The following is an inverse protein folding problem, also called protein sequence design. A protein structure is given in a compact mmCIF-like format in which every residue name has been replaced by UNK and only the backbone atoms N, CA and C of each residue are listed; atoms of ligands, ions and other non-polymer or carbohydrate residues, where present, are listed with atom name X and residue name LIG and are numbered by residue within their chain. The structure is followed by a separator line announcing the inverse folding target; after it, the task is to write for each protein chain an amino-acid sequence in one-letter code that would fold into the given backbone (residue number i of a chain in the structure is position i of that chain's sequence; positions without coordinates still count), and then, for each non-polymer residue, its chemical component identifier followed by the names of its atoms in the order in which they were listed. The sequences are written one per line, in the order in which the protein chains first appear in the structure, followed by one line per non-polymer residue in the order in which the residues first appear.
data_IF_848606285751
#
_entry.id   IF_848606285751
#
_cell.length_a   1.000
_cell.length_b   1.000
_cell.length_c   1.000
_cell.angle_alpha   90.00
_cell.angle_beta   90.00
_cell.angle_gamma   90.00
#
_symmetry.space_group_name_H-M   'P 1'
#
loop_
_entity.id
_entity.type
_entity.pdbx_description
1 polymer ?
#
# COMPACT_ATOMS: atom_id res chain seq x y z
N UNK A 1 4.98 20.12 -21.81
CA UNK A 1 3.35 20.23 -21.62
C UNK A 1 3.81 20.26 -20.01
N UNK A 2 3.48 21.69 -19.43
CA UNK A 2 3.69 21.51 -18.06
C UNK A 2 2.84 20.90 -17.30
N UNK A 3 3.23 20.03 -15.75
CA UNK A 3 2.97 19.36 -15.31
C UNK A 3 1.48 19.98 -14.81
N UNK A 4 0.22 19.88 -14.65
CA UNK A 4 -0.91 20.91 -13.91
C UNK A 4 -0.78 20.39 -12.34
N UNK A 5 0.07 21.66 -11.49
CA UNK A 5 -0.16 21.24 -10.38
C UNK A 5 -1.43 20.60 -9.64
N UNK A 6 -1.67 19.50 -9.19
CA UNK A 6 -2.90 18.91 -8.40
C UNK A 6 -3.17 19.94 -6.79
N UNK A 7 -4.33 20.48 -7.06
CA UNK A 7 -4.78 21.29 -6.07
C UNK A 7 -4.50 20.77 -4.72
N UNK A 8 -4.18 21.40 -3.60
CA UNK A 8 -3.67 20.99 -2.28
C UNK A 8 -4.98 19.92 -1.61
N UNK A 9 -4.85 18.65 -1.50
CA UNK A 9 -5.71 17.86 -0.66
C UNK A 9 -6.16 18.60 0.37
N UNK A 10 -7.05 19.02 1.08
CA UNK A 10 -7.81 19.06 2.80
C UNK A 10 -7.23 17.66 3.74
N UNK A 11 -6.79 18.72 4.33
CA UNK A 11 -6.15 17.92 5.81
C UNK A 11 -7.03 16.60 6.34
N UNK A 12 -7.99 16.88 5.96
CA UNK A 12 -9.20 15.79 6.30
C UNK A 12 -9.18 14.71 5.12
N UNK A 13 -9.06 14.68 3.88
CA UNK A 13 -8.61 14.00 3.11
C UNK A 13 -7.46 13.12 3.09
N UNK A 14 -6.19 13.96 3.30
CA UNK A 14 -4.97 13.05 3.66
C UNK A 14 -5.20 12.29 4.75
N UNK A 15 -5.82 12.66 6.07
CA UNK A 15 -5.60 11.73 7.15
C UNK A 15 -6.41 10.85 6.97
N UNK A 16 -7.95 11.12 5.83
CA UNK A 16 -8.53 9.34 5.67
C UNK A 16 -7.74 8.66 4.40
N UNK A 17 -6.73 9.43 3.24
CA UNK A 17 -5.93 8.48 2.74
C UNK A 17 -4.67 8.13 3.44
N UNK A 18 -4.12 8.24 4.47
CA UNK A 18 -3.23 8.15 5.20
C UNK A 18 -3.55 6.58 5.92
N UNK A 19 -5.07 6.91 6.44
CA UNK A 19 -5.64 5.55 7.31
C UNK A 19 -6.27 4.31 5.96
N UNK A 20 -6.59 4.70 5.42
CA UNK A 20 -6.93 3.63 4.20
C UNK A 20 -5.56 2.88 4.08
N UNK A 21 -4.19 3.91 3.27
CA UNK A 21 -3.51 3.06 3.34
C UNK A 21 -2.88 2.08 4.21
N UNK A 22 -2.71 2.27 5.51
CA UNK A 22 -2.08 1.97 7.01
C UNK A 22 -3.07 0.00 6.60
N UNK A 23 -5.00 0.52 6.30
CA UNK A 23 -5.23 -0.06 6.39
C UNK A 23 -5.23 -1.77 5.21
N UNK A 24 -4.89 -0.96 3.95
CA UNK A 24 -4.27 -1.77 2.86
C UNK A 24 -2.49 -2.48 3.47
N UNK A 25 -1.94 -1.74 3.55
CA UNK A 25 -0.84 -2.48 4.18
C UNK A 25 -0.98 -3.91 5.00
N UNK A 26 -1.85 -3.36 5.85
CA UNK A 26 -2.48 -4.32 6.95
C UNK A 26 -2.67 -5.79 6.67
N UNK A 27 -3.54 -5.37 5.59
CA UNK A 27 -4.27 -6.23 4.56
C UNK A 27 -3.53 -7.03 4.09
N UNK A 28 -2.66 -6.79 3.18
CA UNK A 28 -1.49 -7.57 2.38
C UNK A 28 -0.89 -8.15 3.40
N UNK A 29 -0.51 -7.43 4.94
CA UNK A 29 0.66 -8.40 5.29
C UNK A 29 -0.35 -9.22 6.04
N UNK A 30 -1.53 -9.51 6.36
CA UNK A 30 -2.14 -10.58 6.48
C UNK A 30 -2.49 -11.72 6.10
N UNK A 31 -2.79 -11.35 4.54
CA UNK A 31 -3.25 -12.34 3.12
C UNK A 31 -1.84 -12.79 3.49
N UNK A 32 -0.68 -12.96 3.14
CA UNK A 32 0.36 -13.15 3.35
C UNK A 32 1.12 -14.24 3.99
N UNK A 33 0.56 -13.60 5.19
CA UNK A 33 0.61 -14.96 6.17
C UNK A 33 -0.53 -15.85 5.98
N UNK A 34 -1.64 -15.95 5.76
CA UNK A 34 -2.73 -16.63 5.68
C UNK A 34 -2.11 -17.43 4.33
N UNK A 35 -1.34 -16.92 3.50
CA UNK A 35 -1.12 -17.63 2.43
C UNK A 35 0.04 -18.84 2.72
N UNK A 36 0.81 -18.23 3.44
CA UNK A 36 1.72 -19.15 4.19
C UNK A 36 1.30 -20.38 5.04
N UNK A 37 0.03 -19.93 5.94
CA UNK A 37 -0.20 -21.34 6.66
C UNK A 37 -0.96 -21.73 5.46
N UNK A 38 -1.93 -21.50 4.57
CA UNK A 38 -2.55 -22.39 3.82
C UNK A 38 -1.48 -23.28 2.97
N UNK A 39 -0.36 -22.51 2.32
CA UNK A 39 0.41 -23.47 1.51
C UNK A 39 1.05 -24.64 2.71
N UNK A 40 1.81 -24.46 4.22
CA UNK A 40 2.25 -25.45 4.91
C UNK A 40 0.73 -26.15 5.32
N UNK A 41 -0.13 -26.07 5.09
CA UNK A 41 -1.38 -26.88 5.37
C UNK A 41 -1.77 -27.39 3.80
N UNK A 42 -0.93 -27.70 2.82
CA UNK A 42 -1.24 -28.35 1.51
C UNK A 42 -2.66 -27.77 1.02
N UNK A 43 -2.93 -26.51 1.21
CA UNK A 43 -4.43 -26.13 0.71
C UNK A 43 -3.57 -25.14 -0.51
N UNK A 44 -3.13 -25.41 -1.55
CA UNK A 44 -2.50 -24.86 -2.55
C UNK A 44 -3.62 -23.29 -3.07
N UNK A 45 -4.65 -24.39 -3.28
CA UNK A 45 -5.63 -23.17 -4.13
C UNK A 45 -6.12 -22.18 -3.23
N UNK A 46 -6.38 -22.45 -1.81
CA UNK A 46 -6.65 -21.30 -1.02
C UNK A 46 -5.02 -20.56 -0.67
N UNK A 47 -4.05 -20.56 -0.67
CA UNK A 47 -2.57 -20.26 -0.46
C UNK A 47 -2.77 -19.29 -1.74
N UNK A 48 -3.40 -19.77 -3.29
CA UNK A 48 -3.18 -18.83 -4.28
C UNK A 48 -4.12 -17.58 -3.98
N UNK A 49 -5.35 -18.10 -3.50
CA UNK A 49 -6.49 -17.29 -3.16
C UNK A 49 -5.94 -15.71 -2.42
N UNK A 50 -5.42 -16.23 -1.04
CA UNK A 50 -5.09 -15.21 -0.13
C UNK A 50 -3.88 -14.40 -1.12
N UNK A 51 -3.02 -15.11 -1.82
CA UNK A 51 -1.66 -14.57 -2.91
C UNK A 51 -2.53 -13.30 -3.42
N UNK A 52 -3.48 -13.90 -4.40
CA UNK A 52 -3.91 -12.56 -5.20
C UNK A 52 -4.60 -11.73 -4.82
N UNK A 53 -5.16 -12.00 -3.52
CA UNK A 53 -5.83 -10.74 -2.85
C UNK A 53 -4.91 -9.86 -2.06
N UNK A 54 -4.00 -10.50 -1.26
CA UNK A 54 -2.96 -9.65 -1.37
C UNK A 54 -1.94 -8.69 -2.29
N UNK A 55 -2.07 -9.34 -3.37
CA UNK A 55 -1.43 -8.53 -4.50
C UNK A 55 -2.70 -7.48 -4.67
N UNK A 56 -3.87 -7.14 -4.72
CA UNK A 56 -4.85 -6.69 -5.06
C UNK A 56 -4.77 -5.29 -4.46
N UNK A 57 -4.67 -5.83 -2.65
CA UNK A 57 -3.80 -4.73 -1.80
C UNK A 57 -3.40 -3.85 -2.03
N UNK A 58 -1.71 -4.27 -2.65
CA UNK A 58 -0.79 -4.15 -2.65
C UNK A 58 -0.29 -3.10 -3.73
N UNK A 59 -1.10 -3.47 -4.77
CA UNK A 59 -0.65 -3.04 -6.38
C UNK A 59 -1.65 -2.30 -6.69
N UNK A 60 -3.18 -2.24 -5.94
CA UNK A 60 -4.24 -1.79 -6.79
C UNK A 60 -4.69 -0.41 -5.77
N UNK A 61 -5.10 -0.94 -4.78
CA UNK A 61 -5.61 -0.23 -3.49
C UNK A 61 -4.71 1.01 -2.69
N UNK A 62 -4.05 0.24 -2.61
CA UNK A 62 -1.96 0.75 -1.67
C UNK A 62 -2.24 1.54 -2.91
N UNK A 63 -1.71 1.34 -3.97
CA UNK A 63 -0.78 1.81 -5.26
C UNK A 63 -2.08 3.15 -5.67
N UNK A 64 -3.17 3.03 -5.69
CA UNK A 64 -4.10 4.23 -5.79
C UNK A 64 -4.33 5.24 -5.08
N UNK A 65 -4.04 4.60 -3.38
CA UNK A 65 -4.29 5.68 -2.53
C UNK A 65 -2.83 6.57 -2.51
N UNK A 66 -2.04 5.72 -2.42
CA UNK A 66 -0.54 6.33 -2.37
C UNK A 66 -0.25 7.60 -3.87
N UNK A 67 -1.12 7.33 -4.82
CA UNK A 67 -1.30 8.33 -5.95
C UNK A 67 -1.69 9.93 -5.66
N UNK A 68 -2.71 9.56 -5.30
CA UNK A 68 -3.74 10.29 -4.42
C UNK A 68 -3.17 11.16 -3.54
N UNK A 69 -2.25 10.43 -2.38
CA UNK A 69 -1.83 11.06 -1.55
C UNK A 69 -0.47 11.70 -2.23
N UNK A 70 -0.19 11.56 -3.14
CA UNK A 70 1.10 12.02 -3.88
C UNK A 70 2.30 11.50 -3.09
N UNK A 71 2.50 10.32 -2.49
CA UNK A 71 3.51 9.28 -1.10
C UNK A 71 4.74 9.11 -2.27
N UNK A 72 4.74 9.22 -3.36
CA UNK A 72 5.95 8.80 -4.09
C UNK A 72 6.46 9.80 -4.68
N UNK A 73 7.46 10.07 -4.11
CA UNK A 73 8.35 11.45 -5.29
C UNK A 73 9.86 11.37 -5.52
N UNK A 74 10.48 11.69 -5.66
CA UNK A 74 12.03 11.75 -6.20
C UNK A 74 12.31 10.68 -5.58
N UNK A 75 13.31 9.95 -6.47
CA UNK A 75 14.54 9.34 -5.37
C UNK A 75 15.40 9.73 -4.04
N UNK A 76 15.34 10.60 -4.18
CA UNK A 76 15.91 11.64 -3.05
C UNK A 76 15.14 11.64 -1.94
N UNK A 77 13.71 12.09 -2.37
CA UNK A 77 12.59 12.67 -1.36
C UNK A 77 12.24 11.13 -0.64
N UNK A 78 12.27 10.22 -1.68
CA UNK A 78 11.65 8.78 -1.00
C UNK A 78 13.07 7.90 0.15
N UNK A 79 14.25 8.47 -0.25
CA UNK A 79 15.55 8.16 0.62
C UNK A 79 14.73 9.00 2.21
N UNK A 80 14.62 10.16 1.85
CA UNK A 80 14.63 11.00 2.96
C UNK A 80 13.56 10.71 4.13
N UNK A 81 12.37 10.50 2.96
CA UNK A 81 11.34 9.64 4.34
C UNK A 81 11.82 8.70 4.53
N UNK A 82 12.03 7.40 4.24
CA UNK A 82 12.49 6.17 4.70
C UNK A 82 13.30 6.21 5.88
N UNK A 83 14.38 6.81 6.16
CA UNK A 83 15.44 7.09 6.77
C UNK A 83 14.47 7.70 8.23
N UNK A 84 14.55 8.99 8.06
CA UNK A 84 12.96 9.83 8.94
C UNK A 84 11.99 8.73 9.52
N UNK A 85 11.45 7.87 8.48
CA UNK A 85 10.24 7.09 9.43
C UNK A 85 11.20 5.72 10.15
N UNK A 86 12.34 5.48 10.22
CA UNK A 86 13.35 4.32 10.89
C UNK A 86 13.85 4.85 12.13
N UNK A 87 13.86 6.02 12.51
CA UNK A 87 14.46 6.64 13.81
C UNK A 87 13.35 6.72 14.52
#
# INVERSE_FOLDING_TARGET
MGAQKRPALSKQTQDNLSTAMHGEAMAYAKYMLYAQHARKNGKKQLAALFENAARTERFQHFAEEADLAGLVGSDADNLRDAIQGES
#
